data_IF_497287699692
#
_entry.id   IF_497287699692
#
_cell.length_a   1.000
_cell.length_b   1.000
_cell.length_c   1.000
_cell.angle_alpha   90.00
_cell.angle_beta   90.00
_cell.angle_gamma   90.00
#
_symmetry.space_group_name_H-M   'P 1'
#
loop_
_entity.id
_entity.type
_entity.pdbx_description
1 polymer ?
#
# COMPACT_ATOMS: atom_id res chain seq x y z
N UNK A 1 8.94 16.86 15.66
CA UNK A 1 10.08 17.58 15.78
C UNK A 1 11.68 16.54 15.15
N UNK A 2 12.21 17.13 14.20
CA UNK A 2 13.81 16.57 14.02
C UNK A 2 14.69 16.21 15.09
N UNK A 3 14.60 14.87 14.62
CA UNK A 3 16.06 14.01 16.05
C UNK A 3 14.97 13.59 17.14
N UNK A 4 14.28 13.27 16.94
CA UNK A 4 13.05 12.52 18.12
C UNK A 4 12.18 11.21 17.69
N UNK A 5 12.12 11.15 16.07
CA UNK A 5 11.80 9.69 15.56
C UNK A 5 13.04 9.15 15.13
N UNK A 6 12.73 7.67 15.21
CA UNK A 6 13.24 6.60 14.41
C UNK A 6 12.45 5.89 13.75
N UNK A 7 12.83 5.13 12.85
CA UNK A 7 12.07 3.86 12.49
C UNK A 7 12.33 2.75 12.86
N UNK A 8 11.52 1.68 13.62
CA UNK A 8 11.80 0.13 13.72
C UNK A 8 10.93 -1.09 12.87
N UNK A 9 11.68 -2.01 12.62
CA UNK A 9 10.49 -3.02 12.38
C UNK A 9 9.05 -3.16 12.36
N UNK A 10 8.37 -3.76 11.61
CA UNK A 10 6.59 -3.86 12.32
C UNK A 10 7.16 -5.16 13.05
N UNK A 11 6.41 -5.28 14.23
CA UNK A 11 6.02 -6.27 15.07
C UNK A 11 5.71 -7.63 14.02
N UNK A 12 6.63 -9.11 14.11
CA UNK A 12 5.42 -10.16 13.36
C UNK A 12 5.53 -11.08 14.11
N UNK A 13 4.24 -11.79 13.47
CA UNK A 13 3.96 -13.46 14.11
C UNK A 13 5.32 -14.30 13.91
N UNK A 14 5.09 -15.46 14.35
CA UNK A 14 6.32 -16.54 14.07
C UNK A 14 5.79 -16.97 12.99
N UNK A 15 5.01 -16.93 12.29
CA UNK A 15 4.58 -17.50 10.96
C UNK A 15 3.90 -16.31 10.11
N UNK A 16 4.10 -15.24 10.72
CA UNK A 16 3.44 -13.85 9.71
C UNK A 16 4.70 -13.78 8.45
N UNK A 17 4.41 -12.70 7.60
CA UNK A 17 5.04 -11.62 6.99
C UNK A 17 5.68 -10.38 7.36
N UNK A 18 7.00 -10.48 7.25
CA UNK A 18 7.13 -8.98 7.48
C UNK A 18 6.54 -8.12 7.67
N UNK A 19 5.65 -7.49 6.30
CA UNK A 19 5.09 -6.31 6.00
C UNK A 19 3.83 -6.48 5.38
N UNK A 20 3.12 -5.57 4.93
CA UNK A 20 1.97 -5.47 4.02
C UNK A 20 2.17 -4.69 3.41
N UNK A 21 0.98 -4.14 2.37
CA UNK A 21 0.60 -3.25 1.25
C UNK A 21 -0.51 -2.46 2.06
N UNK A 22 0.48 -0.99 2.33
CA UNK A 22 -0.47 0.25 2.40
C UNK A 22 -0.38 0.96 1.72
N UNK A 23 -1.42 1.48 1.08
CA UNK A 23 -1.50 2.29 -0.09
C UNK A 23 -0.71 2.24 -1.39
N UNK A 24 0.27 2.62 -1.80
CA UNK A 24 0.86 2.52 -2.72
C UNK A 24 -0.15 2.77 -4.39
N UNK A 25 0.79 3.05 -5.39
CA UNK A 25 -0.15 3.56 -6.43
C UNK A 25 0.75 3.00 -7.76
N UNK A 26 -0.25 3.26 -8.90
CA UNK A 26 0.17 2.88 -10.31
C UNK A 26 -0.23 3.73 -11.28
N UNK A 27 0.57 4.01 -12.68
CA UNK A 27 -0.01 4.60 -13.39
C UNK A 27 -0.70 3.49 -14.51
N UNK A 28 -1.40 4.32 -14.80
CA UNK A 28 -1.84 3.60 -16.44
C UNK A 28 -2.40 3.96 -17.19
N UNK A 29 -2.72 3.52 -18.84
CA UNK A 29 -2.98 4.46 -20.33
C UNK A 29 -4.48 4.23 -19.95
N UNK A 30 -5.47 5.48 -20.18
CA UNK A 30 -6.71 5.59 -20.55
C UNK A 30 -7.02 4.70 -21.62
N UNK A 31 -8.37 3.92 -21.74
CA UNK A 31 -8.65 3.18 -22.33
C UNK A 31 -8.81 4.07 -24.24
N UNK A 32 -8.88 5.14 -23.47
CA UNK A 32 -9.59 6.00 -25.11
C UNK A 32 -8.52 6.97 -25.28
N UNK A 33 -6.93 6.74 -24.87
CA UNK A 33 -6.18 7.52 -25.07
C UNK A 33 -5.68 7.60 -26.93
N UNK A 34 -5.50 8.72 -27.17
CA UNK A 34 -5.24 9.08 -28.72
C UNK A 34 -3.39 8.99 -28.76
N UNK A 35 -2.84 8.79 -27.42
CA UNK A 35 -1.50 8.65 -28.11
C UNK A 35 -1.00 7.31 -26.85
N UNK A 36 -0.85 6.23 -27.33
CA UNK A 36 -1.52 5.18 -25.95
C UNK A 36 0.45 4.62 -25.86
N UNK A 37 0.67 5.04 -27.07
CA UNK A 37 2.14 4.16 -27.03
C UNK A 37 3.04 5.34 -26.76
N UNK A 38 2.98 6.76 -26.86
CA UNK A 38 4.05 7.73 -25.82
C UNK A 38 3.59 7.84 -24.62
N UNK A 39 2.42 7.72 -24.14
CA UNK A 39 1.61 7.61 -22.37
C UNK A 39 2.67 6.62 -21.63
N UNK A 40 2.55 5.01 -22.59
CA UNK A 40 3.07 4.20 -22.06
C UNK A 40 4.27 4.23 -21.88
N UNK A 41 5.54 4.99 -22.72
CA UNK A 41 6.78 5.13 -22.70
C UNK A 41 7.09 6.34 -21.49
N UNK A 42 6.55 7.36 -21.01
CA UNK A 42 5.93 7.92 -20.31
C UNK A 42 6.15 7.71 -18.99
N UNK A 43 5.38 6.27 -18.54
CA UNK A 43 4.78 5.61 -17.45
C UNK A 43 5.85 4.77 -17.17
N UNK A 44 6.50 3.92 -17.83
CA UNK A 44 7.25 3.38 -17.92
C UNK A 44 8.74 3.81 -17.63
N UNK A 45 9.07 5.23 -18.01
CA UNK A 45 9.98 5.91 -17.67
C UNK A 45 10.63 6.13 -16.13
N UNK A 46 9.02 7.24 -15.88
CA UNK A 46 8.16 7.63 -14.98
C UNK A 46 8.42 6.58 -13.36
N UNK A 47 8.32 5.69 -14.14
CA UNK A 47 7.98 4.35 -12.28
C UNK A 47 9.46 3.35 -12.78
N UNK A 48 9.99 3.12 -13.77
CA UNK A 48 11.62 2.19 -14.11
C UNK A 48 12.92 2.99 -14.35
N UNK A 49 12.71 4.65 -14.52
CA UNK A 49 13.85 4.95 -14.97
C UNK A 49 14.24 5.71 -13.52
N UNK A 50 15.79 5.56 -13.35
CA UNK A 50 16.09 6.03 -11.96
C UNK A 50 16.30 7.77 -11.36
N UNK A 51 16.22 8.51 -12.85
CA UNK A 51 16.02 9.68 -13.33
C UNK A 51 14.39 10.03 -12.82
N UNK A 52 13.75 9.04 -13.51
CA UNK A 52 12.22 9.33 -13.61
C UNK A 52 12.10 9.55 -11.63
N UNK A 53 12.16 8.54 -11.16
CA UNK A 53 12.28 7.87 -9.78
C UNK A 53 12.78 9.20 -8.56
N UNK A 54 13.97 9.50 -9.04
CA UNK A 54 14.33 10.57 -7.97
C UNK A 54 13.59 11.93 -8.33
N UNK A 55 13.24 12.07 -9.68
CA UNK A 55 12.18 13.18 -9.92
C UNK A 55 10.84 12.70 -9.06
N UNK A 56 10.62 11.41 -8.87
CA UNK A 56 9.12 11.89 -8.22
C UNK A 56 9.78 12.00 -6.52
N UNK A 57 10.74 11.90 -6.08
CA UNK A 57 10.96 11.79 -4.82
C UNK A 57 11.16 12.80 -4.60
N UNK A 58 12.04 13.87 -5.11
CA UNK A 58 12.44 14.87 -5.30
C UNK A 58 11.17 16.56 -5.40
N UNK A 59 10.44 15.97 -6.08
CA UNK A 59 9.84 17.43 -7.03
C UNK A 59 7.67 16.65 -6.05
N UNK A 60 7.63 15.00 -6.34
CA UNK A 60 6.49 14.80 -6.04
C UNK A 60 6.03 13.77 -4.24
N UNK A 61 7.32 13.63 -3.64
CA UNK A 61 7.53 13.76 -2.55
C UNK A 61 6.81 11.69 -2.41
N UNK A 62 7.18 11.49 -3.96
CA UNK A 62 6.44 10.27 -3.79
C UNK A 62 6.85 8.98 -2.52
N UNK A 63 6.07 7.58 -1.80
CA UNK A 63 6.37 6.83 -1.17
C UNK A 63 7.06 5.89 -1.99
N UNK A 64 7.29 4.75 -1.41
CA UNK A 64 8.31 3.62 -1.67
C UNK A 64 8.33 3.60 -3.45
N UNK A 65 9.67 2.87 -4.07
CA UNK A 65 9.88 3.17 -5.44
C UNK A 65 9.17 2.04 -5.94
N UNK A 66 8.30 2.31 -7.13
CA UNK A 66 8.01 1.13 -7.99
C UNK A 66 8.50 0.42 -8.61
N UNK A 67 10.14 0.68 -8.69
CA UNK A 67 11.20 0.40 -9.09
C UNK A 67 11.60 -1.31 -8.17
N UNK A 68 12.06 -2.23 -8.76
CA UNK A 68 12.21 -3.53 -7.54
C UNK A 68 13.99 -3.20 -7.05
N UNK A 69 14.54 -2.65 -7.96
CA UNK A 69 16.28 -2.70 -7.55
C UNK A 69 16.93 -1.21 -7.53
N UNK A 70 15.70 -0.10 -7.36
CA UNK A 70 15.89 1.59 -7.08
C UNK A 70 15.07 1.92 -6.42
N UNK A 71 15.56 2.31 -5.25
CA UNK A 71 14.77 2.93 -4.47
C UNK A 71 14.68 4.79 -4.30
N UNK A 72 15.90 5.06 -5.24
CA UNK A 72 15.77 6.71 -5.59
C UNK A 72 17.33 7.00 -4.23
N UNK A 73 18.35 7.62 -5.11
CA UNK A 73 19.39 8.13 -4.71
C UNK A 73 19.37 9.31 -3.38
N UNK A 74 18.08 9.73 -3.35
CA UNK A 74 17.88 10.82 -2.21
C UNK A 74 17.66 9.85 -0.79
N UNK A 75 16.96 8.48 -1.07
CA UNK A 75 16.47 7.79 0.26
C UNK A 75 17.50 6.67 0.58
N UNK A 76 19.18 7.01 0.23
CA UNK A 76 20.13 6.15 0.68
C UNK A 76 20.77 6.82 1.31
N UNK A 77 21.01 7.83 1.80
CA UNK A 77 21.43 8.77 3.12
C UNK A 77 20.66 8.64 4.71
N UNK A 78 21.36 9.01 5.35
CA UNK A 78 20.71 9.08 6.71
C UNK A 78 19.62 10.41 6.31
N UNK A 79 18.68 10.27 7.72
CA UNK A 79 17.20 11.14 8.11
C UNK A 79 17.89 12.13 9.02
N UNK A 80 18.28 13.35 9.21
CA UNK A 80 18.13 13.92 10.53
C UNK A 80 16.91 14.09 11.05
N UNK A 81 15.62 14.53 10.12
CA UNK A 81 14.23 13.80 11.08
C UNK A 81 14.05 12.86 11.88
N UNK A 82 14.62 11.53 11.34
CA UNK A 82 14.78 9.86 11.86
C UNK A 82 16.09 10.34 12.69
N UNK A 83 16.59 11.19 13.31
CA UNK A 83 18.01 11.35 14.56
C UNK A 83 19.07 10.39 13.79
N UNK A 84 19.09 11.01 12.52
CA UNK A 84 20.39 10.34 11.48
C UNK A 84 20.62 8.84 11.42
N UNK A 85 18.97 8.41 11.75
CA UNK A 85 18.98 7.18 10.90
C UNK A 85 19.03 6.66 10.03
N UNK A 86 19.25 5.82 8.94
CA UNK A 86 19.71 5.40 7.74
C UNK A 86 18.19 4.24 7.20
N UNK A 87 17.12 4.85 7.57
CA UNK A 87 16.33 3.88 7.63
C UNK A 87 15.02 3.33 6.55
N UNK A 88 15.95 3.68 5.45
CA UNK A 88 15.21 3.50 4.36
C UNK A 88 16.03 2.14 3.83
N UNK A 89 17.14 1.96 3.88
CA UNK A 89 18.32 1.15 4.14
C UNK A 89 18.12 0.41 5.13
N UNK A 90 17.65 0.72 6.60
CA UNK A 90 18.12 -0.49 7.67
C UNK A 90 16.75 -0.63 8.03
N UNK A 91 15.83 -0.58 7.48
CA UNK A 91 14.96 -0.61 7.83
C UNK A 91 13.59 -1.33 6.83
N UNK A 92 13.24 -0.33 5.91
CA UNK A 92 11.74 -0.60 5.12
C UNK A 92 12.27 -1.33 3.91
N UNK A 93 14.15 -1.25 3.11
CA UNK A 93 14.55 -2.73 2.64
C UNK A 93 14.31 -3.88 2.94
N UNK A 94 14.63 -4.39 4.33
CA UNK A 94 14.42 -5.39 4.88
C UNK A 94 12.91 -5.80 5.02
N UNK A 95 12.27 -5.04 4.83
CA UNK A 95 10.93 -4.86 5.93
C UNK A 95 10.14 -5.33 4.30
N UNK A 96 10.65 -4.76 3.08
CA UNK A 96 9.78 -4.87 1.64
C UNK A 96 10.34 -6.26 1.59
N UNK A 97 11.20 -6.66 1.38
CA UNK A 97 11.97 -8.35 1.37
C UNK A 97 11.14 -9.11 1.66
N UNK A 98 10.15 -9.35 2.85
CA UNK A 98 9.74 -9.88 3.39
C UNK A 98 8.28 -9.89 3.39
N UNK A 99 7.48 -8.74 2.53
CA UNK A 99 6.23 -8.43 2.42
C UNK A 99 5.46 -9.69 2.16
N UNK A 100 3.92 -10.34 2.20
CA UNK A 100 3.13 -11.29 1.60
C UNK A 100 2.87 -11.11 -0.30
N UNK A 101 3.69 -11.77 -1.19
CA UNK A 101 3.17 -11.51 -2.59
C UNK A 101 2.69 -11.87 -3.12
N UNK A 102 2.02 -12.97 -2.57
CA UNK A 102 0.32 -13.65 -2.50
C UNK A 102 -1.27 -13.06 -2.31
N UNK A 103 -0.73 -11.66 -1.90
CA UNK A 103 -1.83 -11.32 -1.43
C UNK A 103 -2.47 -10.66 -2.59
N UNK A 104 -4.33 -10.59 -2.60
CA UNK A 104 -4.91 -10.21 -3.46
C UNK A 104 -6.16 -8.86 -3.08
N UNK A 105 -6.16 -8.02 -4.10
CA UNK A 105 -6.86 -7.25 -3.42
C UNK A 105 -8.48 -7.60 -3.75
N UNK A 106 -9.50 -7.72 -3.61
CA UNK A 106 -10.76 -7.79 -4.20
C UNK A 106 -11.46 -6.46 -4.67
N UNK A 107 -11.94 -6.94 -5.75
CA UNK A 107 -13.21 -5.62 -6.59
C UNK A 107 -14.10 -5.49 -5.59
N UNK A 108 -13.95 -3.89 -5.68
CA UNK A 108 -14.62 -2.65 -4.77
C UNK A 108 -13.99 -2.48 -3.54
N UNK A 109 -12.57 -2.67 -3.52
CA UNK A 109 -12.06 -2.25 -2.00
C UNK A 109 -12.22 -1.05 -1.67
N UNK A 110 -12.03 -0.32 -1.83
CA UNK A 110 -12.73 1.41 -1.99
C UNK A 110 -13.98 0.94 -1.21
N UNK A 111 -15.04 0.00 -1.63
CA UNK A 111 -15.91 0.35 -0.56
C UNK A 111 -15.82 -0.82 0.69
N UNK A 112 -14.98 -1.79 0.17
CA UNK A 112 -14.32 -2.31 1.31
C UNK A 112 -14.23 -1.56 2.59
N UNK A 113 -13.07 -0.83 2.29
CA UNK A 113 -12.23 0.58 3.13
C UNK A 113 -13.12 0.89 3.81
N UNK A 114 -14.37 1.54 3.16
CA UNK A 114 -15.40 2.55 3.65
C UNK A 114 -16.52 1.79 4.60
N UNK A 115 -16.86 0.23 4.50
CA UNK A 115 -17.47 0.01 5.63
C UNK A 115 -16.59 -0.65 6.96
N UNK A 116 -15.08 -0.98 6.65
CA UNK A 116 -14.76 -1.23 7.76
C UNK A 116 -14.01 0.13 8.62
N UNK A 117 -14.03 1.00 8.10
CA UNK A 117 -13.85 2.44 8.53
C UNK A 117 -14.70 2.93 9.50
N UNK A 118 -16.38 2.37 8.93
CA UNK A 118 -17.33 3.06 9.73
C UNK A 118 -17.83 2.24 10.33
N UNK A 119 -17.26 0.52 10.92
CA UNK A 119 -17.79 -0.47 11.97
C UNK A 119 -16.44 -0.18 12.73
N UNK A 120 -15.13 0.75 12.07
CA UNK A 120 -14.12 0.59 13.02
C UNK A 120 -14.43 1.57 14.47
N UNK A 121 -15.17 2.47 14.11
CA UNK A 121 -15.76 3.31 14.71
C UNK A 121 -17.00 3.01 15.95
N UNK A 122 -17.81 1.79 15.54
CA UNK A 122 -18.79 1.30 16.67
C UNK A 122 -17.98 -0.04 17.55
N UNK A 123 -16.22 -0.50 16.92
CA UNK A 123 -15.79 -1.52 17.89
C UNK A 123 -14.94 -0.60 18.66
N UNK A 124 -14.57 0.12 18.30
CA UNK A 124 -13.34 1.41 19.50
C UNK A 124 -14.62 2.22 20.47
N UNK A 125 -15.76 2.19 19.79
CA UNK A 125 -16.27 2.60 21.56
C UNK A 125 -17.22 1.12 22.56
N UNK A 126 -16.85 0.15 21.48
CA UNK A 126 -17.08 -0.86 22.59
C UNK A 126 -19.24 -1.78 21.83
N UNK A 127 -19.47 -0.91 21.29
CA UNK A 127 -21.21 -1.26 20.72
C UNK A 127 -21.25 -2.67 20.16
N UNK A 128 -19.97 -2.74 19.19
CA UNK A 128 -19.56 -4.49 18.36
C UNK A 128 -18.25 -4.59 18.82
N UNK A 129 -18.26 -6.25 19.18
CA UNK A 129 -17.07 -6.92 19.19
C UNK A 129 -16.35 -6.77 17.90
N UNK A 130 -14.72 -6.60 17.71
CA UNK A 130 -14.13 -6.15 16.90
C UNK A 130 -14.04 -7.69 15.44
N UNK A 131 -13.89 -8.36 16.51
CA UNK A 131 -14.27 -10.21 15.13
C UNK A 131 -15.72 -10.22 14.94
N UNK A 132 -16.78 -9.74 15.18
CA UNK A 132 -18.39 -9.43 15.07
C UNK A 132 -18.32 -8.32 13.10
N UNK A 133 -17.93 -7.34 13.92
CA UNK A 133 -17.75 -6.24 13.01
C UNK A 133 -16.70 -6.64 11.53
N UNK A 134 -15.94 -7.40 11.87
CA UNK A 134 -15.43 -7.62 10.58
C UNK A 134 -16.28 -9.09 9.86
N UNK A 135 -16.85 -10.29 10.66
CA UNK A 135 -17.65 -11.09 9.99
C UNK A 135 -18.65 -10.37 9.24
N UNK A 136 -19.38 -9.25 10.00
CA UNK A 136 -20.55 -8.37 9.43
C UNK A 136 -19.78 -7.92 7.60
N UNK A 137 -19.06 -6.94 8.22
CA UNK A 137 -18.19 -6.50 7.00
C UNK A 137 -18.35 -7.47 5.49
N UNK A 138 -17.65 -8.65 5.89
CA UNK A 138 -17.81 -9.69 5.15
C UNK A 138 -19.00 -10.01 4.69
N UNK A 139 -20.01 -9.80 5.07
CA UNK A 139 -21.31 -10.48 4.71
C UNK A 139 -21.76 -9.45 3.84
N UNK A 140 -21.99 -8.16 4.42
CA UNK A 140 -22.34 -6.99 3.58
C UNK A 140 -21.69 -6.96 1.83
N UNK A 141 -20.16 -7.08 2.05
CA UNK A 141 -19.21 -7.16 0.81
C UNK A 141 -19.79 -7.93 -0.10
N UNK A 142 -20.27 -9.17 0.31
CA UNK A 142 -20.46 -10.55 -0.57
C UNK A 142 -21.94 -10.44 -1.37
N UNK A 143 -22.79 -9.96 -0.38
CA UNK A 143 -24.28 -9.32 -0.99
C UNK A 143 -24.27 -8.48 -1.60
N UNK A 144 -23.11 -7.17 -1.67
CA UNK A 144 -22.88 -6.53 -2.57
C UNK A 144 -21.92 -6.85 -4.02
N UNK A 145 -21.16 -7.61 -4.13
CA UNK A 145 -20.61 -8.37 -4.83
C UNK A 145 -21.74 -8.98 -5.96
N UNK A 146 -22.38 -10.02 -5.07
CA UNK A 146 -23.62 -10.88 -6.07
C UNK A 146 -24.93 -9.89 -6.55
N UNK A 147 -24.77 -8.78 -5.73
CA UNK A 147 -25.89 -7.89 -6.56
C UNK A 147 -25.84 -7.22 -7.79
N UNK A 148 -24.15 -6.92 -7.61
CA UNK A 148 -23.56 -6.32 -9.21
C UNK A 148 -23.70 -7.52 -10.20
N UNK A 149 -23.70 -8.34 -9.80
CA UNK A 149 -23.40 -9.79 -10.96
C UNK A 149 -22.18 -10.82 -10.65
N UNK A 150 -21.11 -10.53 -9.39
CA UNK A 150 -20.37 -11.12 -9.15
C UNK A 150 -20.84 -12.89 -8.53
N UNK A 151 -20.04 -13.64 -8.82
CA UNK A 151 -20.05 -14.64 -8.07
C UNK A 151 -18.82 -14.51 -7.09
N UNK A 152 -19.92 -14.80 -5.86
CA UNK A 152 -18.76 -14.42 -4.37
C UNK A 152 -19.66 -15.53 -3.50
N UNK A 153 -18.53 -15.35 -2.72
CA UNK A 153 -18.91 -16.82 -1.68
C UNK A 153 -18.23 -16.18 -0.43
N UNK A 154 -18.41 -16.54 0.74
CA UNK A 154 -17.91 -16.10 2.19
C UNK A 154 -16.99 -17.75 2.28
N UNK A 155 -15.60 -17.27 2.42
CA UNK A 155 -14.69 -18.45 3.02
C UNK A 155 -15.52 -19.70 4.39
N UNK A 156 -15.48 -20.70 3.91
CA UNK A 156 -15.29 -21.58 4.97
C UNK A 156 -15.03 -21.98 6.16
#
# INVERSE_FOLDING_TARGET
>A
GEGKWAVAPMPTWPDGYASGGHGGSAAAVASNSQHPVEALEFLTWMCTDPAGIDAMIEHSGIGWSPAADYIGELRQQPDEFFSGQNYNEEVIVPMAEGQNLEWTWAPLMQRVQAIIGDGMTNAVTGDVPLADMFAEAQTEIVEIMRTIGLDAEEAR
#
